data_IF_692028644140
#
_entry.id   IF_692028644140
#
_cell.length_a   1.000
_cell.length_b   1.000
_cell.length_c   1.000
_cell.angle_alpha   90.00
_cell.angle_beta   90.00
_cell.angle_gamma   90.00
#
_symmetry.space_group_name_H-M   'P 1'
#
loop_
_entity.id
_entity.type
_entity.pdbx_description
1 polymer ?
#
# COMPACT_ATOMS: atom_id res chain seq x y z
N UNK A 1 20.82 6.09 44.12
CA UNK A 1 20.41 5.23 44.24
C UNK A 1 19.98 5.84 42.15
N UNK A 2 19.05 4.52 41.90
CA UNK A 2 18.50 4.38 40.37
C UNK A 2 16.98 4.47 40.53
N UNK A 3 16.22 5.75 39.74
CA UNK A 3 15.35 4.77 39.20
C UNK A 3 15.05 5.87 37.91
N UNK A 4 14.73 5.90 36.78
CA UNK A 4 14.17 6.11 36.01
C UNK A 4 13.02 6.39 35.97
N UNK A 5 12.80 7.68 35.70
CA UNK A 5 11.19 8.42 35.68
C UNK A 5 10.41 7.78 34.07
N UNK A 6 9.95 6.69 34.44
CA UNK A 6 9.35 6.13 33.10
C UNK A 6 9.02 7.35 32.24
N UNK A 7 9.72 6.98 30.76
CA UNK A 7 8.65 8.29 30.11
C UNK A 7 7.50 6.84 29.73
N UNK A 8 6.23 7.46 29.67
CA UNK A 8 4.98 6.92 29.44
C UNK A 8 4.05 7.95 29.35
N UNK A 9 4.41 8.24 28.05
CA UNK A 9 3.53 9.62 27.62
C UNK A 9 2.94 9.42 25.98
N UNK A 10 3.41 8.24 25.74
CA UNK A 10 3.39 8.15 24.04
C UNK A 10 2.19 6.68 23.45
N UNK A 11 1.92 6.02 24.27
CA UNK A 11 0.93 5.14 23.85
C UNK A 11 -1.18 5.79 23.44
N UNK A 12 -0.75 7.05 24.43
CA UNK A 12 -2.09 7.24 24.30
C UNK A 12 -2.96 7.96 22.90
N UNK A 13 -1.88 7.53 21.67
CA UNK A 13 -2.69 8.80 19.92
C UNK A 13 -3.01 7.45 19.27
N UNK A 14 -2.33 6.14 19.38
CA UNK A 14 -2.66 5.33 18.53
C UNK A 14 -4.41 4.50 18.51
N UNK A 15 -4.98 5.49 19.19
CA UNK A 15 -6.49 5.66 18.77
C UNK A 15 -7.11 6.65 17.97
N UNK A 16 -6.04 7.09 16.90
CA UNK A 16 -6.37 8.32 16.25
C UNK A 16 -7.56 7.29 15.08
N UNK A 17 -9.05 7.73 15.16
CA UNK A 17 -9.23 7.52 14.46
C UNK A 17 -9.58 6.41 13.14
N UNK A 18 -10.35 5.73 13.29
CA UNK A 18 -10.84 5.02 12.39
C UNK A 18 -12.23 5.92 11.33
N UNK A 19 -10.96 6.77 10.52
CA UNK A 19 -11.91 7.50 10.09
C UNK A 19 -12.98 6.94 8.61
N UNK A 20 -14.16 6.96 8.61
CA UNK A 20 -14.73 5.97 8.12
C UNK A 20 -14.40 5.76 6.45
N UNK A 21 -13.68 4.63 6.44
CA UNK A 21 -12.92 3.94 5.51
C UNK A 21 -13.94 3.00 4.38
N UNK A 22 -14.50 3.51 3.40
CA UNK A 22 -15.28 3.00 1.83
C UNK A 22 -14.65 1.91 1.55
N UNK A 23 -15.07 0.05 1.51
CA UNK A 23 -14.98 -0.53 0.86
C UNK A 23 -15.99 -0.78 -0.42
N UNK A 24 -14.66 -1.20 -1.32
CA UNK A 24 -15.17 -1.48 -2.56
C UNK A 24 -14.76 -2.97 -3.45
N UNK A 25 -15.35 -3.59 -4.20
CA UNK A 25 -14.90 -4.80 -4.54
C UNK A 25 -14.72 -4.26 -5.96
N UNK A 26 -13.18 -5.40 -6.09
CA UNK A 26 -12.71 -4.80 -7.94
C UNK A 26 -12.58 -6.36 -8.17
N UNK A 27 -13.04 -6.49 -9.36
CA UNK A 27 -12.79 -8.11 -9.97
C UNK A 27 -11.65 -8.45 -10.31
N UNK A 28 -10.64 -7.65 -10.69
CA UNK A 28 -9.20 -7.83 -11.02
C UNK A 28 -8.30 -8.19 -9.84
N UNK A 29 -8.86 -7.68 -8.30
CA UNK A 29 -8.11 -8.44 -7.13
C UNK A 29 -8.56 -9.58 -6.32
N UNK A 30 -10.05 -9.61 -6.74
CA UNK A 30 -10.59 -10.83 -6.60
C UNK A 30 -10.08 -11.53 -7.35
N UNK A 31 -10.00 -11.86 -8.31
CA UNK A 31 -9.01 -13.10 -9.26
C UNK A 31 -7.84 -13.60 -8.19
N UNK A 32 -7.13 -12.28 -8.39
CA UNK A 32 -5.89 -12.32 -7.39
C UNK A 32 -5.76 -13.19 -6.31
N UNK A 33 -6.80 -12.61 -4.97
CA UNK A 33 -7.23 -13.08 -3.60
C UNK A 33 -8.05 -12.69 -3.58
N UNK A 34 -9.46 -13.76 -3.44
CA UNK A 34 -10.66 -13.65 -3.14
C UNK A 34 -11.21 -12.99 -1.97
N UNK A 35 -10.09 -12.99 -0.88
CA UNK A 35 -10.19 -12.16 0.25
C UNK A 35 -10.05 -10.64 0.47
N UNK A 36 -9.50 -10.31 -0.36
CA UNK A 36 -8.77 -8.86 -0.55
C UNK A 36 -9.92 -7.63 -1.61
N UNK A 37 -9.96 -6.37 -1.01
CA UNK A 37 -11.05 -5.68 -1.02
C UNK A 37 -10.64 -4.63 -1.34
N UNK A 38 -10.75 -3.73 -2.91
CA UNK A 38 -9.85 -2.09 -2.11
C UNK A 38 -11.18 -1.01 -1.26
N UNK A 39 -9.86 -0.52 -0.28
CA UNK A 39 -10.09 -0.04 0.51
C UNK A 39 -10.03 1.54 0.49
N UNK A 40 -10.75 2.75 0.35
CA UNK A 40 -10.70 3.81 0.23
C UNK A 40 -10.95 5.26 1.38
N UNK A 41 -10.15 5.78 1.84
CA UNK A 41 -10.70 6.56 2.85
C UNK A 41 -11.44 7.42 2.50
N UNK A 42 -12.26 8.74 3.52
CA UNK A 42 -12.82 9.71 2.78
C UNK A 42 -11.57 10.58 1.77
N UNK A 43 -10.62 10.67 2.20
CA UNK A 43 -9.78 11.94 1.51
C UNK A 43 -9.02 11.37 0.65
N UNK A 44 -10.19 10.04 -0.25
CA UNK A 44 -9.77 9.43 -1.54
C UNK A 44 -8.43 8.14 -1.53
N UNK A 45 -7.71 8.37 -0.65
CA UNK A 45 -6.42 7.43 -0.76
C UNK A 45 -6.58 5.95 -0.71
N UNK A 46 -5.95 4.97 -1.38
CA UNK A 46 -6.00 3.91 -1.77
C UNK A 46 -5.73 2.62 -1.24
N UNK A 47 -6.09 1.77 0.08
CA UNK A 47 -5.79 0.28 0.18
C UNK A 47 -5.84 -0.61 0.10
N UNK A 48 -5.12 -1.82 0.64
CA UNK A 48 -6.19 -3.14 0.40
C UNK A 48 -6.84 -3.69 1.51
N UNK A 49 -7.14 -3.89 1.91
CA UNK A 49 -8.16 -4.66 3.46
C UNK A 49 -8.61 -5.46 2.79
N UNK A 50 -8.91 -7.03 3.58
CA UNK A 50 -9.47 -8.51 4.04
C UNK A 50 -11.37 -8.01 3.85
N UNK A 51 -11.42 -8.83 4.07
CA UNK A 51 -13.24 -8.89 4.11
C UNK A 51 -13.69 -8.79 5.30
N UNK A 52 -12.62 -9.39 6.61
CA UNK A 52 -12.86 -8.92 8.17
C UNK A 52 -12.62 -7.24 8.42
N UNK A 53 -12.25 -6.31 7.09
CA UNK A 53 -11.74 -5.27 7.18
C UNK A 53 -10.27 -4.81 7.92
N UNK A 54 -9.49 -5.90 8.11
CA UNK A 54 -7.83 -6.17 8.33
C UNK A 54 -7.42 -5.20 7.15
N UNK A 55 -6.41 -4.58 7.36
CA UNK A 55 -5.71 -3.66 6.41
C UNK A 55 -4.36 -4.57 6.24
N UNK A 56 -4.37 -4.88 4.91
CA UNK A 56 -3.07 -5.41 4.63
C UNK A 56 -2.04 -4.68 3.74
N UNK A 57 -2.39 -3.41 3.00
CA UNK A 57 -2.05 -2.44 2.70
C UNK A 57 -2.56 -1.08 2.79
N UNK A 58 -1.31 -0.25 3.60
CA UNK A 58 -1.96 0.92 4.09
C UNK A 58 -2.86 1.72 2.94
N UNK A 59 -3.85 2.61 3.32
CA UNK A 59 -4.70 3.36 2.55
C UNK A 59 -3.99 4.47 2.21
N UNK A 60 -2.82 4.83 1.47
CA UNK A 60 -1.98 5.63 1.48
C UNK A 60 -1.94 6.22 -0.26
N UNK A 61 -2.46 5.22 -0.88
CA UNK A 61 -1.94 5.55 -2.42
C UNK A 61 -2.95 6.59 -2.87
N UNK A 62 -3.08 7.21 -4.19
CA UNK A 62 -3.89 7.67 -4.71
C UNK A 62 -4.51 6.98 -5.70
N UNK A 63 -3.66 5.95 -5.91
CA UNK A 63 -3.75 5.03 -6.94
C UNK A 63 -3.37 3.11 -6.76
N UNK A 64 -4.09 2.35 -7.23
CA UNK A 64 -3.56 1.12 -7.07
C UNK A 64 -4.24 0.39 -8.53
N UNK A 65 -3.11 0.07 -9.49
CA UNK A 65 -3.49 -0.10 -10.34
C UNK A 65 -3.87 -2.23 -10.35
N UNK A 66 -4.07 -2.66 -11.29
CA UNK A 66 -4.19 -3.80 -11.77
C UNK A 66 -2.80 -4.87 -11.24
N UNK A 67 -2.66 -5.69 -10.60
CA UNK A 67 -1.66 -7.04 -10.64
C UNK A 67 -1.71 -7.11 -12.28
N UNK A 68 -0.47 -7.81 -12.43
CA UNK A 68 -0.01 -8.49 -13.62
C UNK A 68 0.43 -6.85 -15.08
N UNK A 69 0.01 -6.14 -14.97
CA UNK A 69 0.05 -5.08 -15.67
C UNK A 69 2.12 -5.07 -16.39
N UNK A 70 3.03 -5.17 -14.89
CA UNK A 70 4.53 -5.25 -15.12
C UNK A 70 5.04 -6.52 -14.91
N UNK A 71 4.65 -7.03 -14.16
CA UNK A 71 4.90 -9.00 -13.71
C UNK A 71 3.34 -9.51 -12.80
N UNK A 72 3.30 -10.58 -12.98
CA UNK A 72 2.17 -11.44 -12.24
C UNK A 72 1.93 -10.96 -11.05
N UNK A 73 3.01 -10.70 -10.03
CA UNK A 73 2.79 -10.53 -8.99
C UNK A 73 2.89 -8.82 -8.28
N UNK A 74 3.24 -8.24 -9.21
CA UNK A 74 3.05 -7.02 -9.09
C UNK A 74 1.79 -5.73 -9.14
N UNK A 75 1.76 -4.69 -8.42
CA UNK A 75 0.36 -4.09 -9.05
C UNK A 75 1.75 -2.55 -8.66
N UNK A 76 1.26 -1.92 -9.94
CA UNK A 76 1.66 -0.29 -9.46
C UNK A 76 1.19 0.31 -8.79
N UNK A 77 1.53 1.09 -8.06
CA UNK A 77 0.94 2.26 -7.14
C UNK A 77 1.48 3.62 -7.34
N UNK A 78 0.38 4.77 -6.82
CA UNK A 78 0.82 5.88 -7.10
C UNK A 78 0.62 6.85 -5.87
N UNK A 79 2.06 7.57 -5.27
CA UNK A 79 1.34 8.05 -3.78
C UNK A 79 0.44 9.38 -4.03
N UNK A 80 0.39 10.21 -3.14
CA UNK A 80 -0.47 11.30 -3.19
C UNK A 80 0.10 12.77 -4.20
N UNK A 81 1.67 12.65 -3.75
CA UNK A 81 2.47 13.87 -4.80
C UNK A 81 2.72 12.94 -6.22
N UNK A 82 2.13 12.17 -6.59
CA UNK A 82 2.25 11.97 -8.44
C UNK A 82 3.35 10.75 -8.23
N UNK A 83 4.51 10.50 -8.07
CA UNK A 83 5.48 9.48 -8.04
C UNK A 83 4.65 7.65 -8.08
N UNK A 84 5.41 6.62 -8.18
CA UNK A 84 4.92 5.55 -8.53
C UNK A 84 6.24 4.49 -8.06
N UNK A 85 5.19 3.94 -7.45
CA UNK A 85 6.16 2.00 -6.92
C UNK A 85 5.34 1.11 -7.23
N UNK A 86 6.15 0.02 -6.36
CA UNK A 86 5.33 -1.30 -7.12
C UNK A 86 4.98 -2.19 -4.88
N UNK A 87 3.61 -2.64 -4.95
CA UNK A 87 3.00 -3.47 -4.02
C UNK A 87 3.12 -4.86 -4.70
N UNK A 88 3.32 -6.13 -3.86
CA UNK A 88 3.29 -7.04 -4.40
C UNK A 88 2.18 -8.20 -3.65
N UNK A 89 2.00 -9.18 -3.67
CA UNK A 89 0.83 -10.23 -3.29
C UNK A 89 0.76 -10.17 -2.13
N UNK A 90 1.81 -9.74 -0.79
CA UNK A 90 1.49 -9.80 0.30
C UNK A 90 1.48 -8.64 0.69
N UNK A 91 1.52 -7.67 0.06
CA UNK A 91 1.06 -6.38 0.01
C UNK A 91 2.44 -5.00 0.24
N UNK A 92 3.24 -5.88 0.20
CA UNK A 92 4.51 -5.33 0.44
C UNK A 92 4.61 -4.60 -0.53
N UNK A 93 4.97 -2.98 -0.04
CA UNK A 93 5.95 -2.03 -1.12
C UNK A 93 7.20 -2.53 -1.33
N UNK A 94 7.54 -3.14 -2.33
CA UNK A 94 8.48 -3.89 -2.48
C UNK A 94 9.79 -2.64 -3.65
N UNK A 95 9.26 -1.88 -4.03
CA UNK A 95 9.56 -0.72 -4.66
C UNK A 95 8.96 1.07 -4.25
N UNK A 96 9.42 0.89 -3.67
CA UNK A 96 9.07 2.50 -3.27
C UNK A 96 8.76 3.35 -4.03
N UNK A 97 7.51 4.18 -3.47
CA UNK A 97 6.75 4.56 -4.79
C UNK A 97 7.15 6.67 -5.06
N UNK A 98 8.70 6.26 -5.51
CA UNK A 98 9.75 7.53 -5.61
C UNK A 98 10.09 7.89 -6.88
N UNK A 99 9.64 6.78 -8.02
CA UNK A 99 9.77 7.14 -9.11
C UNK A 99 8.69 8.00 -10.30
N UNK A 100 9.10 8.34 -11.11
CA UNK A 100 8.17 8.76 -12.28
C UNK A 100 7.60 7.86 -13.18
N UNK A 101 6.58 7.79 -13.95
CA UNK A 101 6.31 6.57 -14.56
C UNK A 101 7.14 6.34 -15.70
N UNK A 102 7.34 7.46 -16.60
CA UNK A 102 8.73 7.27 -17.43
C UNK A 102 9.45 6.46 -17.30
N UNK A 103 9.87 7.01 -15.97
CA UNK A 103 11.39 6.51 -15.43
C UNK A 103 11.04 5.09 -15.19
N UNK A 104 9.70 4.89 -14.66
CA UNK A 104 9.32 3.40 -14.19
C UNK A 104 9.56 2.54 -15.50
N UNK A 105 8.60 2.84 -16.64
CA UNK A 105 8.18 2.41 -18.13
C UNK A 105 10.15 1.86 -19.01
N UNK A 106 10.55 3.02 -18.31
CA UNK A 106 11.88 2.42 -19.44
C UNK A 106 13.23 1.55 -18.02
N UNK A 107 13.20 1.93 -16.87
CA UNK A 107 14.01 0.97 -16.35
C UNK A 107 13.39 0.05 -15.22
N UNK A 108 12.24 -0.58 -15.54
CA UNK A 108 11.58 -1.55 -15.00
C UNK A 108 12.44 -2.92 -14.49
N UNK A 109 13.09 -3.46 -15.30
CA UNK A 109 14.02 -4.65 -15.25
C UNK A 109 15.15 -4.16 -14.02
N UNK A 110 16.04 -3.09 -14.43
CA UNK A 110 16.96 -2.11 -13.32
C UNK A 110 16.51 -2.35 -11.84
N UNK A 111 14.93 -1.88 -11.92
CA UNK A 111 14.14 -2.01 -10.67
C UNK A 111 14.11 -3.12 -10.12
N UNK A 112 13.90 -3.65 -10.88
CA UNK A 112 12.85 -5.18 -10.49
C UNK A 112 14.61 -5.76 -10.21
N UNK A 113 15.14 -5.58 -10.96
CA UNK A 113 17.08 -6.31 -10.35
C UNK A 113 17.57 -5.84 -8.67
N UNK A 114 17.59 -4.58 -8.68
CA UNK A 114 17.70 -3.45 -7.45
C UNK A 114 16.97 -3.65 -6.37
N UNK A 115 15.88 -4.27 -6.13
CA UNK A 115 14.40 -4.55 -5.12
C UNK A 115 14.29 -5.87 -4.98
N UNK A 116 14.04 -7.08 -6.40
CA UNK A 116 13.72 -7.76 -6.07
C UNK A 116 15.02 -9.04 -6.54
N UNK A 117 14.82 -9.66 -5.35
CA UNK A 117 15.92 -11.11 -5.60
C UNK A 117 15.90 -12.46 -6.29
#
# INVERSE_FOLDING_TARGET
>A
MKSKLLILFCISVFSLSFSQMKISERDDISKINKNWRITKTISGTYGISDKSGKIIVQPVYSKINKFGEYSDDLALVKNITGTYGFINLSGAEIIPAHYELEYIKKNFYVLKKKYIK
#
